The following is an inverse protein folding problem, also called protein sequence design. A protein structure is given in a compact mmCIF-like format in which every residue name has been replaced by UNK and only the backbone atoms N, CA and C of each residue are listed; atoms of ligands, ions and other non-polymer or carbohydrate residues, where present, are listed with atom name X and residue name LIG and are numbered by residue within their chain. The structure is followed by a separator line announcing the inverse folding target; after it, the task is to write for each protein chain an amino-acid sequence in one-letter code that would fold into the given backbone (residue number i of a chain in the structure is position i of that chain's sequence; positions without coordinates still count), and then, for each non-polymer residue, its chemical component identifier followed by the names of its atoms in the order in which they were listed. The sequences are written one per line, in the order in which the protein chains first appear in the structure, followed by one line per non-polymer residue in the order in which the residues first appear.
data_IF_491209263421
#
_entry.id   IF_491209263421
#
_cell.length_a   1.000
_cell.length_b   1.000
_cell.length_c   1.000
_cell.angle_alpha   90.00
_cell.angle_beta   90.00
_cell.angle_gamma   90.00
#
_symmetry.space_group_name_H-M   'P 1'
#
loop_
_entity.id
_entity.type
_entity.pdbx_description
1 polymer ?
#
# COMPACT_ATOMS: atom_id res chain seq x y z
N UNK A 1 -0.31 -25.30 -7.24
CA UNK A 1 -0.41 -24.20 -6.88
C UNK A 1 -1.90 -23.80 -6.38
N UNK A 2 -2.62 -23.25 -5.39
CA UNK A 2 -4.12 -23.20 -4.80
C UNK A 2 -4.34 -22.51 -6.07
N UNK A 3 -5.85 -23.04 -6.37
CA UNK A 3 -6.75 -22.56 -7.71
C UNK A 3 -6.69 -20.84 -7.31
N UNK A 4 -6.50 -20.09 -6.02
CA UNK A 4 -6.80 -18.88 -5.78
C UNK A 4 -4.92 -18.00 -5.98
N UNK A 5 -4.32 -18.63 -5.99
CA UNK A 5 -2.59 -18.15 -6.43
C UNK A 5 -2.48 -18.40 -7.81
N UNK A 6 -3.24 -19.06 -8.79
CA UNK A 6 -2.89 -18.72 -9.97
C UNK A 6 -4.44 -17.90 -10.33
N UNK A 7 -5.23 -17.60 -9.83
CA UNK A 7 -6.30 -16.07 -10.27
C UNK A 7 -5.32 -15.08 -9.91
N UNK A 8 -4.72 -15.41 -8.85
CA UNK A 8 -4.17 -13.79 -8.36
C UNK A 8 -2.50 -13.09 -8.81
N UNK A 9 -2.37 -14.75 -9.62
CA UNK A 9 -1.21 -14.24 -10.87
C UNK A 9 -1.19 -12.41 -11.20
N UNK A 10 -0.04 -11.84 -11.13
CA UNK A 10 -0.01 -10.92 -12.01
C UNK A 10 -1.25 -9.23 -11.42
N UNK A 11 -1.60 -10.11 -10.68
CA UNK A 11 -2.87 -8.97 -10.15
C UNK A 11 -2.60 -8.14 -8.81
N UNK A 12 -3.37 -7.09 -8.92
CA UNK A 12 -3.33 -6.11 -7.59
C UNK A 12 -4.46 -5.97 -6.43
N UNK A 13 -3.94 -6.68 -5.03
CA UNK A 13 -4.93 -6.71 -4.39
C UNK A 13 -5.02 -5.12 -3.27
N UNK A 14 -6.04 -5.02 -2.93
CA UNK A 14 -5.90 -3.69 -2.07
C UNK A 14 -6.81 -4.65 -0.91
N UNK A 15 -6.38 -4.01 0.38
CA UNK A 15 -6.97 -4.28 1.66
C UNK A 15 -7.77 -2.62 2.44
N UNK A 16 -9.13 -2.39 2.66
CA UNK A 16 -9.25 -1.45 3.17
C UNK A 16 -9.92 -1.72 3.95
N UNK A 17 -10.48 -0.19 4.71
CA UNK A 17 -11.77 -1.08 6.14
C UNK A 17 -10.87 0.18 7.00
N UNK A 18 -11.47 0.56 8.33
CA UNK A 18 -11.59 1.64 9.14
C UNK A 18 -10.07 1.28 10.46
N UNK A 19 -9.68 2.02 10.78
CA UNK A 19 -8.67 1.53 11.87
C UNK A 19 -9.08 0.64 12.77
N UNK A 20 -8.14 -0.12 13.63
CA UNK A 20 -8.73 -1.18 14.29
C UNK A 20 -9.25 -2.44 13.65
N UNK A 21 -10.02 -2.70 11.97
CA UNK A 21 -10.20 -3.38 11.66
C UNK A 21 -9.89 -4.39 11.51
N UNK A 22 -8.50 -4.72 11.40
CA UNK A 22 -7.52 -6.41 11.30
C UNK A 22 -6.95 -5.87 10.45
N UNK A 23 -6.77 -4.87 9.50
CA UNK A 23 -5.99 -4.68 7.83
C UNK A 23 -4.93 -4.97 8.07
N UNK A 24 -4.04 -5.06 9.02
CA UNK A 24 -2.50 -5.30 8.62
C UNK A 24 -2.22 -6.88 9.08
N UNK A 25 -3.03 -7.09 9.80
CA UNK A 25 -3.54 -8.66 10.38
C UNK A 25 -3.75 -9.64 9.09
N UNK A 26 -4.49 -9.19 8.28
CA UNK A 26 -5.38 -9.87 7.51
C UNK A 26 -3.92 -10.17 6.15
N UNK A 27 -3.12 -8.87 5.94
CA UNK A 27 -2.37 -8.63 5.02
C UNK A 27 -0.95 -9.80 5.14
N UNK A 28 -0.86 -9.43 6.52
CA UNK A 28 0.15 -10.48 6.79
C UNK A 28 -0.03 -12.04 6.40
N UNK A 29 -1.01 -12.29 6.91
CA UNK A 29 -1.72 -13.78 7.19
C UNK A 29 -2.13 -13.94 5.53
N UNK A 30 -2.33 -12.96 4.78
CA UNK A 30 -2.72 -13.52 2.95
C UNK A 30 -1.28 -13.27 2.16
N UNK A 31 -0.36 -12.25 2.67
CA UNK A 31 1.15 -12.94 2.51
C UNK A 31 1.58 -13.64 2.85
N UNK A 32 1.84 -14.51 3.95
CA UNK A 32 2.40 -15.63 4.47
C UNK A 32 2.15 -16.62 3.70
N UNK A 33 0.19 -16.63 3.96
CA UNK A 33 0.05 -17.88 3.08
C UNK A 33 0.86 -18.13 1.69
N UNK A 34 0.56 -16.98 0.60
CA UNK A 34 0.92 -16.93 -0.57
C UNK A 34 2.75 -17.15 -0.33
N UNK A 35 3.67 -16.63 0.35
CA UNK A 35 4.98 -16.50 0.11
C UNK A 35 5.15 -18.26 0.72
N UNK A 36 4.53 -19.47 1.61
CA UNK A 36 4.61 -20.59 1.89
C UNK A 36 4.52 -21.49 0.67
N UNK A 37 3.38 -21.08 -0.32
CA UNK A 37 3.44 -21.96 -1.58
C UNK A 37 4.20 -21.66 -2.79
N UNK A 38 5.24 -20.68 -2.45
CA UNK A 38 6.37 -20.68 -3.31
C UNK A 38 6.15 -19.47 -4.44
N UNK A 39 4.54 -18.55 -4.18
CA UNK A 39 4.34 -17.41 -4.63
C UNK A 39 4.98 -16.13 -3.98
N UNK A 40 5.67 -15.25 -4.84
CA UNK A 40 6.67 -13.59 -4.96
C UNK A 40 5.24 -12.71 -4.20
N UNK A 41 5.17 -12.49 -3.94
CA UNK A 41 4.16 -11.07 -3.21
C UNK A 41 5.12 -10.16 -3.50
N UNK A 42 4.63 -8.74 -3.89
CA UNK A 42 5.51 -7.62 -3.55
C UNK A 42 4.90 -6.72 -2.90
N UNK A 43 4.89 -6.49 -1.41
CA UNK A 43 3.92 -5.50 -0.47
C UNK A 43 4.10 -4.03 -1.25
N UNK A 44 3.22 -3.64 -0.75
CA UNK A 44 3.55 -1.97 -0.91
C UNK A 44 2.83 -1.21 0.75
N UNK A 45 2.60 -0.23 0.73
CA UNK A 45 1.86 0.45 1.86
C UNK A 45 1.64 2.17 1.40
N UNK A 46 0.46 2.64 1.80
CA UNK A 46 -0.22 4.04 1.24
C UNK A 46 -0.35 4.34 2.84
N UNK A 47 -0.47 6.10 2.84
CA UNK A 47 1.25 6.84 2.26
C UNK A 47 1.99 6.10 2.79
N UNK A 48 3.19 6.25 1.67
CA UNK A 48 4.36 6.24 1.77
C UNK A 48 5.13 4.91 1.29
N UNK A 49 5.94 3.90 1.14
CA UNK A 49 6.49 2.66 0.47
C UNK A 49 7.61 3.09 -0.86
N UNK A 50 7.30 4.65 -0.71
CA UNK A 50 9.06 4.90 -2.09
C UNK A 50 9.49 6.33 -0.86
N UNK A 51 10.52 6.18 -1.19
CA UNK A 51 11.49 7.06 -0.43
C UNK A 51 11.01 8.72 -0.37
N UNK A 52 10.53 9.21 -1.69
CA UNK A 52 9.66 10.24 -1.83
C UNK A 52 8.33 10.16 -0.92
N UNK A 53 7.43 9.28 -0.91
CA UNK A 53 5.96 8.99 -0.38
C UNK A 53 6.72 8.76 0.83
N UNK A 54 7.57 8.53 1.72
CA UNK A 54 7.69 8.26 2.31
C UNK A 54 7.71 9.66 3.79
N UNK A 55 8.89 10.94 2.43
CA UNK A 55 8.82 12.56 3.37
C UNK A 55 7.20 12.65 3.26
N UNK A 56 6.53 12.49 2.35
CA UNK A 56 5.09 12.83 2.15
C UNK A 56 4.42 12.32 3.56
N UNK A 57 4.43 11.11 3.79
CA UNK A 57 3.80 10.38 4.51
C UNK A 57 4.21 11.17 6.31
N UNK A 58 5.59 11.70 6.29
CA UNK A 58 5.77 11.87 7.29
C UNK A 58 4.78 13.26 7.93
N UNK A 59 4.73 14.51 6.44
CA UNK A 59 4.32 15.64 6.32
C UNK A 59 2.64 15.14 6.79
N UNK A 60 2.25 14.29 6.33
CA UNK A 60 0.48 13.46 6.45
C UNK A 60 0.17 13.09 8.07
N UNK A 61 1.41 12.72 8.81
CA UNK A 61 0.87 12.35 9.88
C UNK A 61 2.00 12.74 11.02
N UNK A 62 2.24 14.05 10.98
CA UNK A 62 2.57 15.11 11.74
C UNK A 62 1.50 15.55 12.51
N UNK A 63 1.45 15.77 14.18
CA UNK A 63 -0.32 15.80 14.45
C UNK A 63 0.45 17.79 14.53
N UNK A 64 1.44 18.24 14.64
CA UNK A 64 1.54 19.41 14.14
C UNK A 64 1.31 20.35 13.46
N UNK A 65 0.90 19.57 12.46
CA UNK A 65 0.54 20.42 11.05
C UNK A 65 -1.18 20.55 10.95
N UNK A 66 -1.75 21.21 12.45
CA UNK A 66 -3.08 21.06 12.37
C UNK A 66 -3.78 22.24 11.66
N UNK A 67 -2.89 23.31 11.10
CA UNK A 67 -3.43 24.27 9.72
C UNK A 67 -3.90 23.93 8.60
N UNK A 68 -3.59 22.07 8.46
CA UNK A 68 -3.99 21.85 6.67
C UNK A 68 -5.16 21.42 6.25
N UNK A 69 -5.30 21.48 4.83
CA UNK A 69 -6.74 22.04 4.51
C UNK A 69 -7.22 20.99 4.35
N UNK A 70 -8.24 20.43 3.89
CA UNK A 70 -8.97 19.01 3.36
C UNK A 70 -7.97 18.71 2.13
N UNK A 71 -8.39 19.77 1.29
CA UNK A 71 -7.77 19.59 -0.01
C UNK A 71 -6.11 20.06 0.23
N UNK A 72 -5.24 20.15 0.82
CA UNK A 72 -3.60 20.16 0.76
C UNK A 72 -3.80 18.66 1.26
N UNK A 73 -4.09 18.04 2.21
CA UNK A 73 -3.74 16.71 2.64
C UNK A 73 -4.16 15.95 1.64
N UNK A 74 -6.05 15.74 0.81
CA UNK A 74 -5.91 15.03 0.16
C UNK A 74 -4.67 15.05 -1.37
N UNK A 75 -4.57 16.17 -1.57
CA UNK A 75 -3.35 16.00 -2.59
C UNK A 75 -2.16 15.54 -2.64
N UNK A 76 -1.88 15.66 -1.01
CA UNK A 76 -0.62 14.97 -0.84
C UNK A 76 -0.61 13.26 -0.65
N UNK A 77 -1.75 13.04 -0.12
CA UNK A 77 -2.46 11.80 -0.39
C UNK A 77 -1.91 10.92 -1.47
N UNK A 78 -2.40 11.66 -2.68
CA UNK A 78 -2.61 11.69 -4.32
C UNK A 78 -1.28 11.59 -4.93
N UNK A 79 -0.20 12.44 -4.57
CA UNK A 79 1.42 12.60 -4.98
C UNK A 79 2.09 11.22 -4.67
N UNK A 80 1.65 10.72 -2.74
CA UNK A 80 2.84 10.12 -2.53
C UNK A 80 2.08 8.14 -3.24
N UNK A 81 0.90 8.53 -3.55
CA UNK A 81 -0.04 7.48 -4.53
C UNK A 81 0.73 7.19 -5.49
N UNK A 82 0.85 8.77 -6.36
CA UNK A 82 1.54 8.70 -7.93
C UNK A 82 2.86 8.38 -7.82
N UNK A 83 3.99 8.65 -6.80
CA UNK A 83 5.34 8.00 -6.66
C UNK A 83 5.03 6.47 -6.49
N UNK A 84 4.30 5.82 -5.69
CA UNK A 84 4.23 4.82 -5.72
C UNK A 84 3.82 3.75 -6.67
N UNK A 85 3.21 4.40 -7.38
CA UNK A 85 2.35 3.82 -8.38
C UNK A 85 3.74 3.56 -9.77
N UNK A 86 4.67 4.67 -9.65
CA UNK A 86 5.04 4.63 -11.05
C UNK A 86 6.31 3.64 -10.95
N UNK A 87 6.68 3.43 -9.81
CA UNK A 87 7.69 2.88 -8.78
C UNK A 87 7.74 1.42 -8.50
N UNK A 88 6.68 1.21 -7.84
CA UNK A 88 6.39 0.27 -7.44
C UNK A 88 5.14 -1.25 -8.09
N UNK A 89 3.99 -0.38 -8.49
CA UNK A 89 3.10 -1.34 -8.46
C UNK A 89 3.40 -1.17 -9.57
N UNK A 90 2.97 -0.61 -10.70
CA UNK A 90 2.94 -1.14 -12.18
C UNK A 90 4.84 -1.81 -12.42
N UNK A 91 5.54 -1.47 -11.94
CA UNK A 91 6.67 -2.43 -12.39
C UNK A 91 6.10 -3.99 -11.59
N UNK A 92 5.50 -4.30 -10.90
CA UNK A 92 5.19 -4.87 -9.88
C UNK A 92 3.91 -6.06 -10.90
N UNK A 93 3.84 -5.25 -12.00
CA UNK A 93 2.17 -5.77 -12.02
C UNK A 93 2.71 -5.98 -13.77
N UNK A 94 3.95 -5.88 -14.29
CA UNK A 94 4.53 -5.80 -15.67
C UNK A 94 4.72 -7.49 -16.08
#
# INVERSE_FOLDING_TARGET
MDTLAKTLQGQFVAFDGPDGSGKSTQINRFVERFRTQGVTVREVREPGGTPIGEQVRTILLDPENEGMTLPCEMLLYMASRAQLVEQEITPALA
#
